data_IF_081005483782
#
_entry.id   IF_081005483782
#
_cell.length_a   1.000
_cell.length_b   1.000
_cell.length_c   1.000
_cell.angle_alpha   90.00
_cell.angle_beta   90.00
_cell.angle_gamma   90.00
#
_symmetry.space_group_name_H-M   'P 1'
#
loop_
_entity.id
_entity.type
_entity.pdbx_description
1 polymer ?
#
# COMPACT_ATOMS: atom_id res chain seq x y z
N UNK A 1 -5.84 -21.16 34.43
CA UNK A 1 -6.21 -19.84 32.76
C UNK A 1 -5.41 -18.61 33.68
N UNK A 2 -4.55 -18.32 32.66
CA UNK A 2 -3.87 -16.47 33.26
C UNK A 2 -4.72 -15.53 33.05
N UNK A 3 -5.49 -15.11 34.07
CA UNK A 3 -6.10 -13.77 33.79
C UNK A 3 -5.39 -12.67 33.08
N UNK A 4 -6.25 -12.15 32.19
CA UNK A 4 -5.62 -11.03 31.02
C UNK A 4 -5.86 -9.81 31.84
N UNK A 5 -4.84 -8.88 32.11
CA UNK A 5 -4.94 -7.53 32.67
C UNK A 5 -5.69 -6.88 31.61
N UNK A 6 -6.47 -5.45 32.48
CA UNK A 6 -7.52 -4.86 32.19
C UNK A 6 -6.94 -4.23 31.55
N UNK A 7 -7.72 -3.92 30.13
CA UNK A 7 -7.34 -2.80 29.32
C UNK A 7 -7.83 -1.37 29.88
N UNK A 8 -7.16 -0.46 29.28
CA UNK A 8 -7.24 1.35 29.77
C UNK A 8 -7.82 1.99 27.98
N UNK A 9 -8.59 3.12 28.40
CA UNK A 9 -9.50 3.72 27.12
C UNK A 9 -10.86 4.39 27.96
N UNK A 10 -11.52 5.13 27.40
CA UNK A 10 -13.06 4.77 27.13
C UNK A 10 -13.85 3.93 27.62
N UNK A 11 -14.85 3.90 28.26
CA UNK A 11 -15.64 2.68 28.68
C UNK A 11 -16.29 2.21 27.10
N UNK A 12 -16.73 3.35 25.87
CA UNK A 12 -16.73 2.64 24.63
C UNK A 12 -15.79 2.35 23.90
N UNK A 13 -14.61 2.59 24.59
CA UNK A 13 -13.12 1.91 23.79
C UNK A 13 -13.18 0.40 24.40
N UNK A 14 -13.45 0.23 25.58
CA UNK A 14 -13.46 -0.42 26.85
C UNK A 14 -14.41 -1.84 25.62
N UNK A 15 -15.05 -2.09 25.87
CA UNK A 15 -16.20 -2.68 25.59
C UNK A 15 -16.33 -3.17 24.20
N UNK A 16 -15.52 -2.74 23.00
CA UNK A 16 -15.17 -2.97 21.76
C UNK A 16 -13.51 -3.62 21.73
N UNK A 17 -12.38 -3.12 22.43
CA UNK A 17 -11.26 -3.61 22.19
C UNK A 17 -11.22 -5.02 22.98
N UNK A 18 -11.80 -5.21 24.12
CA UNK A 18 -12.25 -6.68 24.83
C UNK A 18 -12.57 -7.14 24.10
N UNK A 19 -13.71 -7.32 23.04
CA UNK A 19 -14.05 -8.67 22.18
C UNK A 19 -13.13 -8.69 21.18
N UNK A 20 -12.13 -7.84 20.77
CA UNK A 20 -11.09 -8.06 19.58
C UNK A 20 -10.09 -8.73 19.85
N UNK A 21 -9.55 -8.50 21.71
CA UNK A 21 -8.59 -9.15 22.44
C UNK A 21 -8.98 -10.34 23.29
N UNK A 22 -10.13 -10.48 23.49
CA UNK A 22 -10.64 -11.78 23.42
C UNK A 22 -10.62 -12.60 22.50
N UNK A 23 -11.03 -12.51 21.43
CA UNK A 23 -11.12 -12.83 20.22
C UNK A 23 -9.57 -13.62 19.10
N UNK A 24 -8.49 -12.30 19.70
CA UNK A 24 -7.15 -12.70 19.45
C UNK A 24 -6.52 -13.98 20.58
N UNK A 25 -6.78 -13.34 21.71
CA UNK A 25 -6.42 -14.55 22.77
C UNK A 25 -6.84 -15.90 22.55
N UNK A 26 -8.16 -15.92 21.91
CA UNK A 26 -8.48 -17.36 21.44
C UNK A 26 -7.49 -18.50 20.43
N UNK A 27 -7.07 -17.21 19.61
CA UNK A 27 -6.48 -18.29 18.68
C UNK A 27 -5.07 -17.81 18.79
N UNK A 28 -4.22 -17.29 19.71
CA UNK A 28 -2.68 -16.81 19.71
C UNK A 28 -2.31 -17.24 21.27
N UNK A 29 -3.14 -18.14 22.27
CA UNK A 29 -2.97 -18.22 23.51
C UNK A 29 -1.68 -18.53 23.70
N UNK A 30 -1.38 -17.63 25.05
CA UNK A 30 0.01 -17.20 25.64
C UNK A 30 1.58 -15.90 25.11
N UNK A 31 0.03 -15.74 24.31
CA UNK A 31 1.06 -14.49 23.47
C UNK A 31 1.28 -13.22 24.25
N UNK A 32 2.52 -12.79 24.69
CA UNK A 32 3.33 -11.58 25.49
C UNK A 32 2.20 -10.27 25.58
N UNK A 33 1.74 -10.11 24.23
CA UNK A 33 1.29 -8.80 23.80
C UNK A 33 -0.47 -8.59 24.44
N UNK A 34 -0.92 -10.05 24.88
CA UNK A 34 -2.00 -9.89 25.65
C UNK A 34 -1.56 -9.25 27.08
N UNK A 35 -0.56 -9.58 27.37
CA UNK A 35 -0.03 -8.71 28.54
C UNK A 35 0.51 -7.46 29.19
N UNK A 36 1.02 -7.24 27.59
CA UNK A 36 2.06 -5.73 27.82
C UNK A 36 1.13 -4.87 27.06
N UNK A 37 -0.05 -5.13 25.88
CA UNK A 37 -0.52 -4.08 25.10
C UNK A 37 -2.28 -3.73 26.03
N UNK A 38 -1.67 -2.91 26.99
CA UNK A 38 -3.14 -2.48 27.66
C UNK A 38 -3.80 -1.61 27.15
N UNK A 39 -3.41 -0.72 25.52
CA UNK A 39 -4.31 0.28 25.49
C UNK A 39 -5.68 0.13 24.72
N UNK A 40 -6.45 0.22 25.01
CA UNK A 40 -8.04 0.27 24.25
C UNK A 40 -7.76 0.52 22.18
N UNK A 41 -7.27 1.85 22.78
CA UNK A 41 -7.34 2.56 21.16
C UNK A 41 -6.73 1.64 20.32
N UNK A 42 -5.16 1.04 20.47
CA UNK A 42 -4.29 0.37 20.17
C UNK A 42 -5.09 -0.92 19.35
N UNK A 43 -6.38 -1.46 19.74
CA UNK A 43 -6.64 -2.70 19.62
C UNK A 43 -7.68 -2.55 18.30
N UNK A 44 -8.31 -1.40 18.81
CA UNK A 44 -9.46 -0.89 17.95
C UNK A 44 -8.57 -0.29 16.00
N UNK A 45 -7.66 -0.09 16.23
CA UNK A 45 -7.16 0.44 15.49
C UNK A 45 -5.90 -0.33 14.20
N UNK A 46 -5.38 -1.51 15.48
CA UNK A 46 -5.64 -2.43 14.24
C UNK A 46 -6.27 -3.85 14.28
N UNK A 47 -7.36 -3.83 14.17
CA UNK A 47 -8.48 -4.77 14.08
C UNK A 47 -7.88 -5.17 12.67
N UNK A 48 -7.94 -4.79 11.77
CA UNK A 48 -8.09 -5.15 10.63
C UNK A 48 -6.70 -5.96 10.11
N UNK A 49 -5.46 -5.59 10.39
CA UNK A 49 -4.52 -6.29 11.10
C UNK A 49 -4.26 -7.55 11.47
N UNK A 50 -4.98 -7.88 12.85
CA UNK A 50 -5.33 -8.77 13.37
C UNK A 50 -6.19 -9.79 12.94
N UNK A 51 -7.35 -9.08 12.57
CA UNK A 51 -8.65 -9.84 11.67
C UNK A 51 -7.97 -10.77 10.32
N UNK A 52 -7.15 -10.04 9.86
CA UNK A 52 -6.32 -10.57 8.44
C UNK A 52 -5.28 -11.68 8.77
N UNK A 53 -4.63 -11.98 10.05
CA UNK A 53 -3.74 -13.29 10.46
C UNK A 53 -2.41 -12.83 9.70
N UNK A 54 -2.29 -11.57 9.46
CA UNK A 54 -1.06 -11.46 9.23
C UNK A 54 0.16 -10.25 10.08
N UNK A 55 -1.00 -9.96 11.06
CA UNK A 55 0.17 -8.78 12.00
C UNK A 55 0.79 -10.25 13.38
N UNK A 56 1.66 -10.40 13.13
CA UNK A 56 2.50 -11.00 14.30
C UNK A 56 3.78 -10.02 15.02
N UNK A 57 2.94 -9.86 16.12
CA UNK A 57 3.81 -8.27 16.50
C UNK A 57 4.84 -9.14 17.74
N UNK A 58 5.01 -10.36 17.90
CA UNK A 58 6.45 -11.02 18.58
C UNK A 58 7.26 -11.17 17.47
N UNK A 59 6.98 -11.30 15.95
CA UNK A 59 7.68 -10.88 14.68
C UNK A 59 8.88 -10.04 14.83
N UNK A 60 10.12 -9.75 15.48
CA UNK A 60 10.83 -8.96 15.29
C UNK A 60 10.76 -7.67 14.27
N UNK A 61 10.93 -7.08 14.09
CA UNK A 61 10.71 -5.72 12.94
C UNK A 61 12.39 -6.90 11.95
N UNK A 62 12.46 -8.03 11.70
CA UNK A 62 13.62 -8.03 10.51
C UNK A 62 12.83 -7.55 8.84
N UNK A 63 13.77 -7.66 8.65
CA UNK A 63 12.73 -6.66 6.88
C UNK A 63 12.16 -7.72 6.58
N UNK A 64 11.27 -6.87 5.59
CA UNK A 64 10.07 -7.31 4.90
C UNK A 64 10.01 -8.63 4.85
N UNK A 65 9.20 -9.39 4.86
CA UNK A 65 8.73 -10.76 4.58
C UNK A 65 9.07 -11.32 3.97
N UNK A 66 10.71 -11.96 3.19
CA UNK A 66 11.29 -12.34 2.67
C UNK A 66 10.37 -12.89 1.26
N UNK A 67 9.32 -13.77 1.54
CA UNK A 67 8.38 -14.40 0.64
C UNK A 67 8.26 -13.23 -0.41
N UNK A 68 7.17 -12.15 0.54
CA UNK A 68 6.72 -10.63 -0.04
C UNK A 68 7.87 -9.69 -0.56
N UNK A 69 9.29 -9.91 0.40
CA UNK A 69 10.34 -9.17 -0.25
C UNK A 69 10.43 -9.77 -2.22
N UNK A 70 10.38 -11.35 -2.03
CA UNK A 70 10.87 -11.79 -3.22
C UNK A 70 9.93 -12.11 -4.69
N UNK A 71 8.72 -11.34 -4.00
CA UNK A 71 7.29 -11.40 -5.16
C UNK A 71 7.80 -10.49 -6.89
N UNK A 72 8.10 -10.30 -8.09
CA UNK A 72 8.32 -9.66 -9.19
C UNK A 72 7.12 -8.17 -8.71
N UNK A 73 7.73 -7.39 -9.20
CA UNK A 73 6.54 -6.09 -8.66
C UNK A 73 7.34 -5.15 -10.19
N UNK A 74 6.17 -3.84 -10.23
CA UNK A 74 7.01 -3.21 -11.26
C UNK A 74 6.50 -1.91 -10.60
N UNK A 75 7.43 -0.58 -10.94
CA UNK A 75 7.29 0.66 -11.06
C UNK A 75 6.56 1.07 -12.31
N UNK A 76 5.66 2.50 -12.32
CA UNK A 76 5.20 2.08 -13.23
C UNK A 76 4.58 4.24 -13.12
N UNK A 77 4.51 4.62 -14.37
CA UNK A 77 4.20 6.08 -14.75
C UNK A 77 2.55 6.21 -15.37
N UNK A 78 1.65 6.52 -14.56
CA UNK A 78 0.55 7.49 -15.41
C UNK A 78 0.53 8.59 -16.02
N UNK A 79 -1.09 8.91 -16.92
CA UNK A 79 -0.54 10.49 -17.67
C UNK A 79 -2.07 10.45 -17.64
N UNK A 80 -2.72 11.52 -17.55
CA UNK A 80 -4.34 11.90 -17.89
C UNK A 80 -4.19 12.43 -19.04
N UNK A 81 -5.13 13.04 -19.15
CA UNK A 81 -5.55 13.95 -20.44
C UNK A 81 -5.00 15.33 -20.21
N UNK A 82 -4.81 16.03 -18.96
CA UNK A 82 -4.11 17.46 -18.55
C UNK A 82 -2.53 17.07 -18.58
N UNK A 83 -2.09 15.99 -19.08
CA UNK A 83 -0.49 15.77 -18.50
C UNK A 83 -0.18 15.65 -17.46
N UNK A 84 -1.00 15.45 -16.51
CA UNK A 84 -0.23 15.15 -15.11
C UNK A 84 -0.25 13.94 -14.86
N UNK A 85 1.11 13.60 -14.14
CA UNK A 85 1.99 12.36 -14.04
C UNK A 85 1.67 11.67 -12.70
N UNK A 86 1.34 10.59 -12.41
CA UNK A 86 1.41 10.19 -11.24
C UNK A 86 1.81 8.73 -11.69
N UNK A 87 3.08 8.24 -10.39
CA UNK A 87 4.17 7.47 -10.16
C UNK A 87 3.29 6.53 -9.26
N UNK A 88 3.17 5.01 -9.35
CA UNK A 88 3.28 4.34 -8.48
C UNK A 88 4.09 2.68 -8.58
N UNK A 89 3.63 1.84 -7.56
CA UNK A 89 4.53 0.62 -7.90
C UNK A 89 3.55 -0.49 -7.40
N UNK A 90 3.30 -1.73 -7.65
CA UNK A 90 2.81 -2.65 -7.67
C UNK A 90 2.98 -4.03 -7.68
N UNK A 91 2.61 -5.53 -7.71
CA UNK A 91 2.44 -6.67 -8.16
C UNK A 91 1.40 -6.92 -9.46
N UNK A 92 0.56 -6.21 -9.37
CA UNK A 92 -0.37 -6.46 -10.75
C UNK A 92 -0.49 -5.10 -11.21
N UNK A 93 -0.48 -5.08 -12.97
CA UNK A 93 -0.37 -3.59 -12.97
C UNK A 93 -1.49 -3.15 -13.84
N UNK A 94 -2.24 -4.53 -14.33
CA UNK A 94 -3.70 -4.72 -14.72
C UNK A 94 -4.36 -4.73 -14.05
N UNK A 95 -4.24 -4.90 -13.20
CA UNK A 95 -5.15 -5.05 -11.38
C UNK A 95 -5.70 -3.58 -11.01
N UNK A 96 -4.25 -2.23 -11.06
CA UNK A 96 -4.29 -1.35 -9.82
C UNK A 96 -4.51 -0.26 -11.37
N UNK A 97 -4.16 -0.26 -12.68
CA UNK A 97 -5.13 0.83 -13.41
C UNK A 97 -6.07 0.75 -13.48
N UNK A 98 -7.17 -0.33 -13.71
CA UNK A 98 -8.15 -0.71 -13.57
C UNK A 98 -9.01 0.11 -12.18
N UNK A 99 -8.39 -0.44 -10.79
CA UNK A 99 -8.58 0.54 -9.85
C UNK A 99 -8.52 2.23 -9.94
N UNK A 100 -6.92 2.70 -10.19
CA UNK A 100 -7.20 4.01 -10.49
C UNK A 100 -8.44 4.32 -11.43
N UNK A 101 -8.56 3.74 -12.44
CA UNK A 101 -9.94 4.25 -13.10
C UNK A 101 -11.05 3.76 -13.06
N UNK A 102 -11.49 3.22 -12.24
CA UNK A 102 -12.69 2.69 -11.33
C UNK A 102 -13.47 3.91 -10.98
N UNK A 103 -14.75 4.22 -10.75
CA UNK A 103 -15.51 4.98 -10.59
C UNK A 103 -15.74 4.88 -8.65
N UNK A 104 -15.15 3.83 -8.45
CA UNK A 104 -14.98 3.74 -6.73
C UNK A 104 -13.95 4.43 -6.02
N UNK A 105 -12.98 4.62 -6.73
CA UNK A 105 -11.72 5.36 -6.73
C UNK A 105 -11.94 6.24 -5.62
N UNK A 106 -11.21 6.39 -4.29
CA UNK A 106 -11.51 7.43 -3.53
C UNK A 106 -10.02 7.82 -3.19
N UNK A 107 -8.93 7.50 -3.60
CA UNK A 107 -8.02 7.93 -3.25
C UNK A 107 -7.16 9.18 -4.13
N UNK A 108 -6.11 10.12 -4.17
CA UNK A 108 -5.32 10.82 -4.73
C UNK A 108 -5.37 10.93 -7.15
N UNK A 109 -5.98 9.65 -7.29
CA UNK A 109 -6.17 9.60 -8.84
C UNK A 109 -7.34 9.51 -9.17
N UNK A 110 -8.41 9.64 -8.19
CA UNK A 110 -9.61 9.81 -8.70
C UNK A 110 -9.89 10.93 -9.65
N UNK A 111 -11.52 11.06 -10.14
CA UNK A 111 -12.06 12.53 -11.17
C UNK A 111 -11.11 12.00 -12.34
N UNK A 112 -10.29 11.32 -12.76
CA UNK A 112 -9.59 11.66 -14.30
C UNK A 112 -9.02 9.80 -14.98
N UNK A 113 -9.32 10.14 -16.21
CA UNK A 113 -9.44 8.50 -16.29
C UNK A 113 -7.33 8.86 -16.39
N UNK A 114 -6.73 7.81 -16.47
CA UNK A 114 -5.75 6.95 -16.21
C UNK A 114 -4.87 6.39 -17.39
N UNK A 115 -4.01 6.86 -18.31
CA UNK A 115 -3.24 6.07 -18.97
C UNK A 115 -1.97 5.36 -18.64
N UNK A 116 -1.65 4.40 -19.10
CA UNK A 116 -0.27 4.00 -18.64
C UNK A 116 1.02 4.42 -19.82
N UNK A 117 2.04 5.41 -19.10
CA UNK A 117 2.82 5.88 -19.99
C UNK A 117 4.19 5.44 -19.70
N UNK A 118 4.41 4.37 -18.77
CA UNK A 118 5.56 3.77 -18.89
C UNK A 118 5.68 2.49 -17.64
N UNK A 119 5.94 1.60 -18.08
CA UNK A 119 6.38 0.13 -16.65
C UNK A 119 7.96 -0.26 -16.70
N UNK A 120 8.56 -0.31 -15.22
CA UNK A 120 9.52 -0.90 -15.51
C UNK A 120 8.89 -2.01 -14.36
N UNK A 121 9.60 -3.25 -15.03
CA UNK A 121 9.75 -4.39 -13.86
C UNK A 121 10.95 -4.78 -13.04
N UNK A 122 10.25 -5.67 -11.71
CA UNK A 122 11.97 -5.98 -10.79
C UNK A 122 11.28 -6.97 -10.98
N UNK A 123 12.61 -7.87 -10.50
CA UNK A 123 12.35 -9.25 -9.57
C UNK A 123 11.69 -9.54 -8.49
N UNK A 124 12.20 -8.17 -7.52
CA UNK A 124 11.72 -8.25 -6.11
C UNK A 124 10.82 -6.93 -6.14
N UNK A 125 9.67 -6.89 -5.34
CA UNK A 125 9.02 -6.21 -4.55
C UNK A 125 9.55 -4.52 -3.86
N UNK A 126 10.93 -5.11 -3.13
CA UNK A 126 11.51 -4.58 -2.51
C UNK A 126 12.53 -3.36 -3.45
N UNK A 127 13.10 -4.07 -4.32
CA UNK A 127 13.30 -3.30 -5.38
C UNK A 127 12.53 -2.04 -6.51
N UNK A 128 10.98 -2.79 -6.55
CA UNK A 128 10.45 -2.06 -7.39
C UNK A 128 10.07 -0.36 -6.90
N UNK A 129 9.57 -0.91 -5.19
CA UNK A 129 9.07 0.66 -4.19
C UNK A 129 10.31 0.95 -3.91
N UNK A 130 11.76 0.57 -4.04
CA UNK A 130 13.27 1.60 -3.60
C UNK A 130 12.95 2.10 -4.91
N UNK A 131 12.88 1.81 -6.23
CA UNK A 131 12.76 2.60 -7.55
C UNK A 131 11.66 3.65 -8.01
N UNK A 132 10.46 3.22 -7.39
CA UNK A 132 9.13 4.31 -7.12
C UNK A 132 9.42 5.73 -6.03
N UNK A 133 9.94 5.25 -4.72
CA UNK A 133 10.87 6.40 -3.96
C UNK A 133 11.85 7.10 -4.73
N UNK A 134 12.53 6.94 -5.39
CA UNK A 134 13.63 7.04 -6.16
C UNK A 134 12.92 7.85 -7.23
N UNK A 135 11.99 7.99 -8.17
CA UNK A 135 11.39 8.65 -9.26
C UNK A 135 10.46 9.27 -8.50
N UNK A 136 9.95 9.21 -7.29
CA UNK A 136 9.30 10.46 -6.14
C UNK A 136 10.19 11.35 -5.76
N UNK A 137 11.21 11.24 -5.91
CA UNK A 137 11.97 12.24 -5.10
C UNK A 137 12.33 13.06 -6.25
N UNK A 138 12.28 12.50 -7.64
CA UNK A 138 12.95 13.56 -8.64
C UNK A 138 13.91 13.38 -9.34
N UNK A 139 14.67 14.58 -9.36
CA UNK A 139 16.02 14.87 -10.03
C UNK A 139 16.53 13.74 -11.81
N UNK A 140 17.56 13.18 -11.72
CA UNK A 140 17.95 12.51 -12.99
C UNK A 140 17.44 11.57 -13.20
N UNK A 141 16.95 10.32 -12.15
CA UNK A 141 16.24 9.44 -12.49
C UNK A 141 14.94 9.44 -13.12
N UNK A 142 14.01 10.43 -12.72
CA UNK A 142 12.76 10.96 -13.09
C UNK A 142 12.89 11.38 -14.48
N UNK A 143 13.77 12.48 -14.85
CA UNK A 143 13.75 13.29 -15.52
C UNK A 143 14.54 12.23 -16.80
N UNK A 144 15.08 11.04 -16.60
CA UNK A 144 15.51 10.29 -17.56
C UNK A 144 14.34 9.27 -17.84
N UNK A 145 13.89 8.49 -17.05
CA UNK A 145 12.54 8.14 -17.19
C UNK A 145 11.37 8.53 -18.01
N UNK A 146 10.98 9.69 -17.49
CA UNK A 146 10.21 10.93 -18.66
C UNK A 146 10.65 10.67 -19.76
N UNK A 147 11.71 11.09 -20.37
CA UNK A 147 12.34 10.83 -21.67
C UNK A 147 12.51 10.02 -22.17
N UNK A 148 12.38 8.53 -22.18
CA UNK A 148 12.33 7.20 -22.25
C UNK A 148 10.95 6.97 -22.66
N UNK A 149 10.10 7.83 -21.78
CA UNK A 149 8.64 7.56 -22.60
C UNK A 149 7.80 8.68 -23.47
N UNK A 150 8.55 9.19 -23.73
CA UNK A 150 8.30 10.62 -24.28
C UNK A 150 7.21 10.39 -25.95
N UNK A 151 7.96 9.18 -26.52
CA UNK A 151 7.15 8.60 -27.76
C UNK A 151 5.78 7.81 -27.49
N UNK A 152 5.47 7.31 -25.92
CA UNK A 152 4.37 6.69 -25.97
C UNK A 152 3.60 8.04 -25.12
N UNK A 153 4.00 8.90 -24.48
CA UNK A 153 3.36 10.43 -24.32
C UNK A 153 2.96 10.53 -25.68
N UNK A 154 3.09 10.79 -26.94
CA UNK A 154 2.93 11.46 -28.09
C UNK A 154 1.77 10.57 -29.24
N UNK A 155 1.71 8.86 -28.73
CA UNK A 155 1.24 8.60 -29.16
C UNK A 155 -0.02 8.31 -28.65
N UNK A 156 -0.27 8.45 -26.72
CA UNK A 156 -1.22 9.18 -26.02
C UNK A 156 -2.10 10.10 -26.89
N UNK A 157 -1.66 11.22 -26.76
CA UNK A 157 -1.91 13.01 -27.25
C UNK A 157 -2.37 12.22 -28.28
N UNK A 158 -1.70 11.95 -29.51
CA UNK A 158 -2.65 11.44 -31.13
C UNK A 158 -3.73 10.76 -30.78
N UNK A 159 -3.45 9.77 -29.96
CA UNK A 159 -4.82 8.51 -30.54
C UNK A 159 -6.23 8.71 -29.10
N UNK A 160 -5.89 9.87 -28.75
CA UNK A 160 -7.41 10.58 -27.58
C UNK A 160 -7.30 12.06 -28.05
N UNK A 161 -6.91 12.60 -28.87
CA UNK A 161 -6.57 14.05 -29.07
C UNK A 161 -6.58 14.90 -27.55
N UNK A 162 -5.40 14.46 -26.79
CA UNK A 162 -5.07 15.20 -26.11
C UNK A 162 -3.83 16.52 -26.68
N UNK A 163 -4.11 17.76 -25.68
CA UNK A 163 -2.64 18.56 -26.03
C UNK A 163 -2.30 18.55 -24.45
N UNK A 164 -0.57 17.93 -24.75
CA UNK A 164 0.03 17.74 -23.34
C UNK A 164 0.94 19.52 -23.45
N UNK A 165 0.88 20.16 -22.34
CA UNK A 165 1.97 21.29 -22.02
C UNK A 165 3.24 20.62 -21.48
#
# INVERSE_FOLDING_TARGET
MTKLATLRGTVKQLVWAEKIRSEYAAKNPGCKHLLRRLDAQWWINNRVSIDAWKYDPDRKATGADPILAAIPACTYLLIDKLGRIYTGATTNIKRRLREHNSSGNRGYTRGTYWHLLAVKHFPTRTEAFAFERKVKRGGAARRRWLSEAHTRREAIALRFGYTFS
#
